data_IF_971855847305
#
_entry.id   IF_971855847305
#
_cell.length_a   1.000
_cell.length_b   1.000
_cell.length_c   1.000
_cell.angle_alpha   90.00
_cell.angle_beta   90.00
_cell.angle_gamma   90.00
#
_symmetry.space_group_name_H-M   'P 1'
#
loop_
_entity.id
_entity.type
_entity.pdbx_description
1 polymer ?
#
# COMPACT_ATOMS: atom_id res chain seq x y z
N UNK A 1 -22.73 54.09 -9.90
CA UNK A 1 -24.20 54.22 -8.95
C UNK A 1 -25.23 53.43 -8.80
N UNK A 2 -26.04 52.48 -8.31
CA UNK A 2 -26.79 51.42 -8.44
C UNK A 2 -25.81 50.02 -8.39
N UNK A 3 -25.87 48.84 -7.36
CA UNK A 3 -26.77 48.80 -5.63
C UNK A 3 -27.93 47.60 -6.21
N UNK A 4 -27.57 47.23 -6.56
CA UNK A 4 -29.09 46.21 -6.24
C UNK A 4 -28.64 44.60 -5.39
N UNK A 5 -28.69 44.53 -4.21
CA UNK A 5 -28.79 43.58 -3.17
C UNK A 5 -29.94 42.61 -3.67
N UNK A 6 -29.88 41.68 -3.67
CA UNK A 6 -31.10 40.12 -3.09
C UNK A 6 -29.65 38.53 -2.20
N UNK A 7 -30.02 39.09 -1.09
CA UNK A 7 -30.76 37.91 -0.45
C UNK A 7 -31.61 37.19 -0.95
N UNK A 8 -31.32 35.63 -0.83
CA UNK A 8 -32.42 34.68 -0.82
C UNK A 8 -31.61 33.89 0.24
N UNK A 9 -32.07 33.59 1.33
CA UNK A 9 -32.50 33.07 2.92
C UNK A 9 -33.73 32.27 2.40
N UNK A 10 -33.76 31.16 1.83
CA UNK A 10 -34.54 29.86 2.05
C UNK A 10 -34.05 28.69 3.11
N UNK A 11 -35.04 28.92 4.35
CA UNK A 11 -35.15 27.93 5.54
C UNK A 11 -35.82 26.82 5.22
N UNK A 12 -35.15 25.80 5.71
CA UNK A 12 -35.20 24.44 5.96
C UNK A 12 -36.38 23.54 5.30
N UNK A 13 -36.22 22.04 5.66
CA UNK A 13 -36.96 21.73 6.97
C UNK A 13 -35.78 20.44 7.47
N UNK A 14 -35.56 20.09 8.76
CA UNK A 14 -35.74 19.31 9.89
C UNK A 14 -36.65 18.17 9.18
N UNK A 15 -36.29 17.00 8.98
CA UNK A 15 -37.03 15.66 9.17
C UNK A 15 -36.03 14.70 9.08
N UNK A 16 -36.07 13.54 9.29
CA UNK A 16 -37.31 12.76 10.36
C UNK A 16 -36.17 11.60 10.76
N UNK A 17 -36.63 11.07 12.16
CA UNK A 17 -36.24 9.95 13.29
C UNK A 17 -36.75 8.95 12.27
N UNK A 18 -36.08 8.14 11.77
CA UNK A 18 -36.64 6.38 11.86
C UNK A 18 -36.09 5.54 13.62
N UNK A 19 -36.92 5.25 13.83
CA UNK A 19 -36.85 4.30 14.36
C UNK A 19 -36.60 2.94 13.99
N UNK A 20 -35.15 2.40 14.85
CA UNK A 20 -35.39 0.95 15.17
C UNK A 20 -36.51 0.00 14.55
N UNK A 21 -35.41 -1.32 13.76
CA UNK A 21 -35.57 -2.31 13.74
C UNK A 21 -34.19 -3.18 13.31
N UNK A 22 -34.07 -4.15 14.05
CA UNK A 22 -34.30 -5.18 14.70
C UNK A 22 -33.88 -6.58 14.36
N UNK A 23 -33.34 -7.10 15.10
CA UNK A 23 -32.60 -9.18 15.50
C UNK A 23 -31.88 -8.72 14.01
N UNK A 24 -30.86 -9.13 14.04
CA UNK A 24 -30.02 -10.79 13.67
C UNK A 24 -29.16 -10.48 14.20
N UNK A 25 -29.08 -11.54 15.80
CA UNK A 25 -27.83 -11.96 15.64
C UNK A 25 -27.60 -13.54 15.16
N UNK A 26 -26.73 -13.04 14.33
CA UNK A 26 -26.21 -14.17 13.68
C UNK A 26 -24.84 -14.52 14.37
N UNK A 27 -25.37 -15.67 15.18
CA UNK A 27 -24.33 -16.50 15.75
C UNK A 27 -23.59 -16.52 14.64
N UNK A 28 -21.98 -16.27 14.46
CA UNK A 28 -21.33 -16.82 13.56
C UNK A 28 -20.72 -17.91 14.73
N UNK A 29 -20.77 -19.48 14.42
CA UNK A 29 -20.31 -20.46 15.08
C UNK A 29 -19.03 -20.24 15.04
N UNK A 30 -18.32 -20.11 15.57
CA UNK A 30 -16.93 -20.46 16.21
C UNK A 30 -16.50 -22.31 15.63
N UNK A 31 -16.73 -22.75 14.95
CA UNK A 31 -15.92 -23.61 14.22
C UNK A 31 -14.65 -23.93 14.49
N UNK A 32 -14.25 -24.66 15.71
CA UNK A 32 -13.14 -24.76 16.25
C UNK A 32 -12.31 -25.83 15.41
N UNK A 33 -11.48 -25.35 14.16
CA UNK A 33 -10.58 -26.33 14.15
C UNK A 33 -9.84 -27.09 15.05
N UNK A 34 -10.64 -28.61 14.84
CA UNK A 34 -9.93 -29.62 15.33
C UNK A 34 -8.44 -30.38 14.61
N UNK A 35 -7.63 -29.48 15.00
CA UNK A 35 -5.99 -29.81 13.90
C UNK A 35 -5.98 -31.04 14.51
N UNK A 36 -6.14 -32.40 14.20
CA UNK A 36 -5.60 -33.52 14.08
C UNK A 36 -3.98 -33.62 14.43
N UNK A 37 -3.60 -33.75 15.37
CA UNK A 37 -2.20 -34.21 14.98
C UNK A 37 -2.04 -35.46 14.13
N UNK A 38 -1.62 -36.03 13.32
CA UNK A 38 -1.35 -36.50 11.94
C UNK A 38 0.10 -36.85 12.50
N UNK A 39 -0.02 -37.18 13.92
CA UNK A 39 1.59 -37.90 14.05
C UNK A 39 2.25 -39.15 13.40
N UNK A 40 2.73 -39.11 12.39
CA UNK A 40 3.39 -40.46 11.38
C UNK A 40 4.59 -39.93 12.31
N UNK A 41 4.82 -41.22 12.96
CA UNK A 41 5.83 -41.67 13.63
C UNK A 41 6.76 -42.63 12.40
N UNK A 42 7.29 -41.39 12.05
CA UNK A 42 8.86 -42.03 10.86
C UNK A 42 9.76 -42.65 12.07
N UNK A 43 9.75 -43.82 11.62
CA UNK A 43 10.68 -44.66 12.29
C UNK A 43 11.36 -44.94 11.12
N UNK A 44 13.02 -44.21 11.31
CA UNK A 44 13.85 -44.36 10.44
C UNK A 44 14.79 -44.53 11.23
N UNK A 45 15.66 -45.78 11.32
CA UNK A 45 16.79 -45.94 11.85
C UNK A 45 17.96 -45.71 11.07
N UNK A 46 19.07 -45.16 12.06
CA UNK A 46 20.42 -45.53 11.62
C UNK A 46 20.68 -44.49 10.40
N UNK A 47 21.48 -43.44 10.61
CA UNK A 47 22.73 -43.49 10.00
C UNK A 47 23.14 -42.08 10.79
N UNK A 48 23.67 -42.44 12.05
CA UNK A 48 24.63 -40.60 12.38
C UNK A 48 26.08 -40.73 11.50
N UNK A 49 25.75 -39.88 10.33
CA UNK A 49 26.80 -39.70 9.47
C UNK A 49 27.37 -38.70 10.13
N UNK A 50 28.68 -38.36 11.27
CA UNK A 50 29.59 -37.38 11.46
C UNK A 50 29.87 -36.70 10.81
N UNK A 51 29.27 -35.85 10.30
CA UNK A 51 29.49 -34.47 9.47
C UNK A 51 31.00 -33.74 10.52
N UNK A 52 32.06 -34.33 9.74
CA UNK A 52 32.96 -33.64 10.13
C UNK A 52 33.20 -31.99 9.45
N UNK A 53 32.45 -31.12 9.98
CA UNK A 53 32.93 -29.51 9.97
C UNK A 53 34.12 -29.43 9.90
N UNK A 54 34.41 -29.35 8.69
CA UNK A 54 35.71 -28.25 8.55
C UNK A 54 35.83 -26.66 9.20
N UNK A 55 36.39 -27.01 10.53
CA UNK A 55 36.61 -25.35 11.19
C UNK A 55 36.94 -24.10 10.90
N UNK A 56 37.89 -24.18 9.51
CA UNK A 56 38.46 -23.32 8.97
C UNK A 56 38.20 -22.35 7.71
N UNK A 57 37.32 -22.46 7.13
CA UNK A 57 36.75 -21.37 6.61
C UNK A 57 36.10 -20.37 6.93
N UNK A 58 37.12 -19.39 7.52
CA UNK A 58 37.12 -17.57 7.75
C UNK A 58 36.59 -16.76 6.68
N UNK A 59 35.12 -16.74 6.00
CA UNK A 59 34.57 -16.20 5.45
C UNK A 59 34.66 -14.79 6.03
N UNK A 60 35.84 -13.86 5.58
CA UNK A 60 35.48 -12.85 6.05
C UNK A 60 34.45 -12.04 5.21
N UNK A 61 33.48 -11.80 5.61
CA UNK A 61 32.26 -11.35 4.77
C UNK A 61 32.16 -9.82 4.99
N UNK A 62 32.73 -9.40 4.05
CA UNK A 62 32.76 -7.57 3.31
C UNK A 62 31.20 -7.50 3.79
N UNK A 63 30.82 -6.28 4.77
CA UNK A 63 29.63 -6.33 4.77
C UNK A 63 29.41 -4.91 4.18
N UNK A 64 28.83 -5.31 2.93
CA UNK A 64 28.31 -4.10 2.24
C UNK A 64 27.64 -3.35 2.68
N UNK A 65 28.05 -2.05 2.97
CA UNK A 65 26.60 -1.38 3.09
C UNK A 65 25.81 -1.03 1.81
N UNK A 66 24.60 -0.84 2.31
CA UNK A 66 23.16 -0.56 1.42
C UNK A 66 23.11 0.31 0.45
N UNK A 67 22.81 0.66 -0.49
CA UNK A 67 23.21 1.40 -1.47
C UNK A 67 22.23 2.72 -1.09
N UNK A 68 22.43 3.64 -1.34
CA UNK A 68 21.30 4.82 -0.77
C UNK A 68 20.74 5.18 -1.71
N UNK A 69 19.25 5.18 -2.04
CA UNK A 69 18.45 5.78 -2.98
C UNK A 69 18.10 7.64 -2.92
N UNK A 70 17.89 8.48 -3.59
CA UNK A 70 18.13 9.36 -3.53
C UNK A 70 17.04 9.73 -4.67
N UNK A 71 16.30 11.06 -4.54
CA UNK A 71 15.05 11.55 -4.95
C UNK A 71 16.18 12.55 -5.99
N UNK A 72 15.34 13.62 -6.42
CA UNK A 72 15.56 14.24 -7.99
C UNK A 72 16.09 15.66 -7.37
N UNK A 73 15.66 15.95 -5.96
CA UNK A 73 16.02 16.82 -5.07
C UNK A 73 17.62 16.58 -4.35
N UNK A 74 18.02 15.46 -4.45
CA UNK A 74 19.13 14.82 -3.59
C UNK A 74 18.61 14.35 -2.29
N UNK A 75 17.23 14.37 -1.75
CA UNK A 75 17.23 13.96 -0.55
C UNK A 75 16.81 11.93 -0.51
N UNK A 76 17.30 11.51 0.61
CA UNK A 76 17.70 10.24 0.87
C UNK A 76 16.33 9.45 0.84
N UNK A 77 16.03 8.46 -0.14
CA UNK A 77 14.31 7.55 0.29
C UNK A 77 14.68 7.00 2.05
N UNK A 78 14.44 6.81 2.77
CA UNK A 78 13.90 6.54 4.32
C UNK A 78 12.48 5.81 4.13
N UNK A 79 12.68 4.93 5.10
CA UNK A 79 10.68 4.38 5.24
C UNK A 79 10.69 5.32 6.54
N UNK A 80 9.24 5.42 6.06
CA UNK A 80 8.20 6.23 6.98
C UNK A 80 8.11 7.78 6.44
N UNK A 81 9.11 7.84 5.04
CA UNK A 81 8.89 9.56 4.17
C UNK A 81 7.04 9.06 3.69
N UNK A 82 7.21 10.59 3.67
CA UNK A 82 5.90 10.72 2.20
C UNK A 82 6.56 11.47 1.14
N UNK A 83 5.90 10.50 0.04
CA UNK A 83 6.66 10.80 -1.43
C UNK A 83 5.07 10.80 -1.94
N UNK A 84 5.49 11.92 -3.00
CA UNK A 84 4.39 12.28 -4.29
C UNK A 84 4.42 11.96 -5.31
N UNK A 85 3.85 11.21 -6.28
CA UNK A 85 3.91 10.22 -7.90
C UNK A 85 4.38 11.59 -8.90
N UNK A 86 5.25 11.87 -9.22
CA UNK A 86 5.92 12.65 -9.96
C UNK A 86 5.21 12.77 -11.39
N UNK A 87 5.37 11.16 -12.08
CA UNK A 87 5.27 10.89 -13.45
C UNK A 87 3.51 10.68 -13.48
N UNK A 88 2.92 10.93 -14.83
CA UNK A 88 2.01 10.18 -15.26
C UNK A 88 2.03 9.24 -16.23
N UNK A 89 0.57 8.26 -16.03
CA UNK A 89 0.41 7.31 -16.79
C UNK A 89 0.73 5.77 -15.88
N UNK A 90 1.03 5.73 -14.36
CA UNK A 90 1.50 4.90 -14.08
C UNK A 90 0.42 3.98 -13.51
N UNK A 91 0.44 3.05 -13.69
CA UNK A 91 -0.79 1.55 -13.67
C UNK A 91 -0.18 0.65 -12.58
N UNK A 92 -1.39 0.76 -11.39
CA UNK A 92 -1.48 -0.17 -10.62
C UNK A 92 -2.14 -1.25 -10.68
N UNK A 93 -1.67 -2.61 -11.01
CA UNK A 93 -2.38 -3.62 -10.96
C UNK A 93 -3.01 -4.41 -10.11
N UNK A 94 -1.83 -4.27 -8.99
CA UNK A 94 -2.30 -5.27 -7.59
C UNK A 94 -3.69 -4.72 -6.63
N UNK A 95 -3.78 -3.72 -7.62
CA UNK A 95 -5.31 -2.79 -6.68
C UNK A 95 -6.37 -4.03 -6.57
N UNK A 96 -6.82 -4.04 -5.52
CA UNK A 96 -8.39 -4.89 -5.48
C UNK A 96 -9.19 -4.40 -6.28
N UNK A 97 -10.37 -5.34 -7.06
CA UNK A 97 -11.42 -4.79 -7.97
C UNK A 97 -12.05 -3.57 -7.56
N UNK A 98 -12.03 -3.19 -6.34
CA UNK A 98 -13.07 -2.02 -5.91
C UNK A 98 -12.35 -0.68 -6.17
N UNK A 99 -10.56 -0.67 -6.48
CA UNK A 99 -9.99 0.20 -6.39
C UNK A 99 -9.84 0.50 -7.98
N UNK A 100 -9.60 -0.17 -8.40
CA UNK A 100 -9.79 -0.31 -10.31
C UNK A 100 -10.38 0.84 -10.71
N UNK A 101 -9.95 1.61 -11.83
CA UNK A 101 -10.34 2.75 -12.10
C UNK A 101 -9.31 3.82 -12.48
N UNK A 102 -10.28 5.24 -12.94
CA UNK A 102 -9.19 6.41 -12.78
C UNK A 102 -9.49 7.55 -12.34
N UNK A 103 -8.96 8.72 -12.27
CA UNK A 103 -9.36 9.74 -11.60
C UNK A 103 -9.78 10.09 -13.10
N UNK A 104 -10.51 11.53 -12.89
CA UNK A 104 -11.44 12.74 -13.18
C UNK A 104 -11.07 14.00 -12.54
N UNK A 105 -10.06 14.48 -12.69
CA UNK A 105 -9.79 15.76 -11.47
C UNK A 105 -9.23 15.23 -10.19
N UNK A 106 -9.50 15.32 -9.07
CA UNK A 106 -9.89 14.92 -7.84
C UNK A 106 -10.55 13.68 -7.35
N UNK A 107 -11.43 13.62 -8.25
CA UNK A 107 -12.39 12.39 -8.01
C UNK A 107 -11.96 10.99 -8.42
N UNK A 108 -12.20 9.92 -7.74
CA UNK A 108 -11.60 8.66 -8.23
C UNK A 108 -13.41 8.13 -8.90
N UNK A 109 -13.05 7.38 -9.93
CA UNK A 109 -13.79 6.91 -11.07
C UNK A 109 -14.06 5.49 -11.17
N UNK A 110 -14.73 4.74 -10.60
CA UNK A 110 -14.28 3.18 -10.85
C UNK A 110 -15.10 3.03 -12.10
N UNK A 111 -13.83 1.84 -12.43
CA UNK A 111 -14.26 1.24 -13.68
C UNK A 111 -13.96 -0.35 -13.84
N UNK A 112 -14.98 -0.90 -13.84
CA UNK A 112 -14.54 -2.36 -13.68
C UNK A 112 -14.09 -3.09 -15.05
N UNK A 113 -14.00 -2.48 -15.72
CA UNK A 113 -13.81 -3.02 -17.49
C UNK A 113 -12.25 -2.52 -17.35
N UNK A 114 -11.75 -1.78 -16.93
CA UNK A 114 -10.29 -1.19 -16.58
C UNK A 114 -9.26 -2.68 -15.36
N UNK A 115 -8.60 -3.11 -16.01
CA UNK A 115 -7.63 -3.80 -15.04
C UNK A 115 -6.82 -3.22 -14.00
N UNK A 116 -6.89 -2.19 -14.22
CA UNK A 116 -5.95 -1.25 -13.51
C UNK A 116 -6.46 -0.37 -12.61
N UNK A 117 -5.76 0.31 -11.45
CA UNK A 117 -5.51 1.78 -11.00
C UNK A 117 -4.74 3.06 -11.92
N UNK A 118 -5.01 3.51 -12.81
CA UNK A 118 -4.57 4.73 -13.43
C UNK A 118 -3.93 5.91 -12.00
N UNK A 119 -2.94 6.22 -11.66
CA UNK A 119 -2.41 6.83 -10.49
C UNK A 119 -2.54 8.39 -11.00
N UNK A 120 -2.84 9.51 -10.50
CA UNK A 120 -2.60 10.72 -10.93
C UNK A 120 -1.46 11.44 -10.29
N UNK A 121 -0.65 12.15 -11.19
CA UNK A 121 0.35 13.10 -10.57
C UNK A 121 -0.57 13.90 -9.27
N UNK A 122 0.65 13.55 -8.23
CA UNK A 122 0.37 14.10 -7.12
C UNK A 122 -0.22 13.06 -5.93
N UNK A 123 -0.72 11.94 -5.97
CA UNK A 123 -0.97 11.47 -5.05
C UNK A 123 0.11 10.84 -3.99
N UNK A 124 -0.45 11.19 -2.88
CA UNK A 124 0.64 11.34 -1.95
C UNK A 124 0.91 9.79 -1.31
N UNK A 125 1.87 9.10 -0.76
CA UNK A 125 2.04 7.64 -0.09
C UNK A 125 3.07 7.39 0.83
N UNK A 126 3.64 6.70 1.58
CA UNK A 126 4.18 6.51 2.66
C UNK A 126 5.21 5.71 2.06
N UNK A 127 6.29 6.06 2.12
CA UNK A 127 7.67 4.93 1.81
C UNK A 127 7.63 4.09 3.13
N UNK A 128 7.26 2.48 2.87
CA UNK A 128 7.41 1.19 3.65
C UNK A 128 8.80 0.29 3.68
N UNK A 129 9.31 0.71 2.49
CA UNK A 129 10.89 -0.63 2.47
C UNK A 129 11.52 0.41 1.22
N UNK A 130 12.95 0.27 1.40
CA UNK A 130 13.57 0.98 0.45
C UNK A 130 14.62 -0.17 -0.31
N UNK A 131 14.82 -1.09 -1.18
CA UNK A 131 15.71 -2.37 -1.42
C UNK A 131 16.60 -2.09 -2.05
N UNK A 132 17.58 -2.56 -1.37
CA UNK A 132 19.17 -2.44 -1.95
C UNK A 132 19.20 -3.26 -3.27
N UNK A 133 19.61 -2.58 -4.57
CA UNK A 133 19.55 -3.05 -5.62
C UNK A 133 20.88 -3.42 -5.70
N UNK A 134 21.91 -3.89 -4.71
CA UNK A 134 22.75 -4.18 -5.27
C UNK A 134 23.14 -5.83 -4.87
N UNK A 135 22.09 -5.72 -3.44
CA UNK A 135 21.90 -7.54 -2.51
C UNK A 135 20.48 -8.02 -2.99
N UNK A 136 19.78 -7.37 -4.03
CA UNK A 136 18.33 -7.77 -4.29
C UNK A 136 18.45 -7.26 -5.99
N UNK A 137 18.31 -7.29 -7.12
CA UNK A 137 18.12 -7.78 -8.40
C UNK A 137 16.55 -6.96 -8.36
N UNK A 138 16.31 -6.41 -7.86
CA UNK A 138 15.00 -5.15 -7.52
C UNK A 138 15.01 -4.28 -8.70
N UNK A 139 13.90 -4.27 -9.77
CA UNK A 139 13.82 -3.27 -10.59
C UNK A 139 12.96 -2.30 -10.14
N UNK A 140 12.07 -2.53 -8.94
CA UNK A 140 11.81 -0.79 -8.05
C UNK A 140 12.28 -0.91 -6.99
N UNK A 141 13.00 -0.57 -6.09
CA UNK A 141 13.53 -0.43 -5.27
C UNK A 141 12.73 0.14 -4.20
N UNK A 142 11.64 1.37 -4.07
CA UNK A 142 10.91 2.11 -3.66
C UNK A 142 9.66 1.14 -3.34
N UNK A 143 8.89 0.72 -2.13
CA UNK A 143 8.20 0.52 -1.63
C UNK A 143 7.08 1.40 -1.46
N UNK A 144 5.91 1.83 -1.76
CA UNK A 144 5.23 2.83 -1.37
C UNK A 144 3.83 2.37 -0.72
N UNK A 145 3.41 2.60 0.54
CA UNK A 145 1.45 2.52 1.13
C UNK A 145 1.35 3.77 0.33
N UNK A 146 -0.37 3.85 0.29
CA UNK A 146 -1.13 4.28 -0.69
C UNK A 146 -2.15 3.92 0.98
N UNK A 147 -2.89 4.53 1.32
CA UNK A 147 -3.79 4.58 2.31
C UNK A 147 -4.95 5.42 2.01
N UNK A 148 -6.40 5.49 1.98
CA UNK A 148 -7.45 5.99 1.95
C UNK A 148 -7.77 7.52 3.20
N UNK A 149 -8.11 8.10 2.54
CA UNK A 149 -8.63 9.30 3.68
C UNK A 149 -7.10 10.23 4.11
N UNK A 150 -5.90 9.83 3.60
CA UNK A 150 -5.20 10.99 3.94
C UNK A 150 -5.15 12.21 2.72
N UNK A 151 -6.07 13.29 3.06
CA UNK A 151 -6.01 14.28 2.85
C UNK A 151 -4.45 15.18 2.44
N UNK A 152 -4.68 15.22 0.96
CA UNK A 152 -3.40 15.81 0.61
C UNK A 152 -3.54 17.04 0.05
N UNK A 153 -3.11 18.30 -0.03
CA UNK A 153 -3.26 19.91 -0.62
C UNK A 153 -3.28 19.96 -1.75
N UNK A 154 -3.42 18.21 -2.45
CA UNK A 154 -3.40 18.54 -4.20
C UNK A 154 -4.78 17.53 -4.40
N UNK A 155 -5.45 17.33 -3.04
CA UNK A 155 -7.03 16.70 -2.80
C UNK A 155 -7.07 15.26 -3.98
N UNK A 156 -6.09 14.67 -3.55
CA UNK A 156 -5.73 13.52 -4.34
C UNK A 156 -6.08 12.18 -2.76
N UNK A 157 -7.00 11.13 -3.13
CA UNK A 157 -7.18 10.17 -1.85
C UNK A 157 -7.35 9.04 -2.63
N UNK A 158 -6.69 7.76 -2.25
CA UNK A 158 -6.36 6.46 -2.95
C UNK A 158 -7.77 6.04 -2.17
N UNK A 159 -8.70 4.88 -3.37
CA UNK A 159 -9.79 4.45 -3.06
C UNK A 159 -10.10 3.22 -1.94
N UNK A 160 -8.92 2.50 -2.28
CA UNK A 160 -8.33 1.54 -1.41
C UNK A 160 -6.94 1.69 -1.07
N UNK A 161 -6.64 1.05 0.24
CA UNK A 161 -5.27 0.98 0.59
C UNK A 161 -4.42 -0.57 -0.01
N UNK A 162 -3.57 0.08 -1.12
CA UNK A 162 -2.11 -0.79 -1.81
C UNK A 162 -1.13 -0.17 -1.53
N UNK A 163 -0.08 -1.31 -1.86
CA UNK A 163 1.38 -1.51 -2.11
C UNK A 163 1.88 -1.50 -3.53
N UNK A 164 2.69 -0.28 -3.62
CA UNK A 164 3.38 -0.76 -5.06
C UNK A 164 4.45 0.01 -5.20
N UNK A 165 5.67 -0.72 -5.90
CA UNK A 165 6.82 -0.68 -6.15
C UNK A 165 7.20 0.67 -7.37
N UNK A 166 8.31 1.24 -6.89
CA UNK A 166 8.64 2.13 -7.72
C UNK A 166 9.90 2.53 -7.95
N UNK A 167 10.45 3.07 -9.51
CA UNK A 167 11.64 3.67 -9.69
C UNK A 167 11.83 5.34 -8.62
N UNK A 168 13.16 5.77 -8.46
CA UNK A 168 13.65 6.86 -7.61
C UNK A 168 12.87 7.96 -8.62
N UNK A 169 12.63 7.81 -10.02
CA UNK A 169 12.15 9.14 -11.08
C UNK A 169 10.72 9.09 -10.98
N UNK A 170 10.12 8.30 -10.44
CA UNK A 170 8.57 8.70 -10.54
C UNK A 170 8.11 8.83 -9.47
N UNK A 171 8.33 8.90 -8.35
CA UNK A 171 8.16 9.53 -6.87
C UNK A 171 9.31 10.53 -6.34
N UNK A 172 9.01 11.57 -5.69
CA UNK A 172 9.48 12.59 -5.21
C UNK A 172 9.00 12.59 -3.29
N UNK A 173 10.30 13.01 -3.08
CA UNK A 173 9.47 13.22 -1.23
C UNK A 173 9.27 14.74 -0.80
N UNK A 174 8.06 14.84 -0.56
CA UNK A 174 7.20 15.89 0.10
C UNK A 174 7.87 16.84 1.49
#
# INVERSE_FOLDING_TARGET
>A
MALQRLIYLSLLPLASWNTWNGHSCRHVMVEAFSVQPNCRSIQSRDAVRCFNVDPSLHVEEEVKLPEKQYDKNGQEFTEGRVVRICKAGLKAHQVPSKGKGSYDGTTFMADPTTPYLILPVGLRGVVTRVIDTKAVSANFPIRVKFEPDVETEEGYSAPVPFLMHFLPQEVEIV
#
